data_IF_231486772232
#
_entry.id   IF_231486772232
#
_cell.length_a   1.000
_cell.length_b   1.000
_cell.length_c   1.000
_cell.angle_alpha   90.00
_cell.angle_beta   90.00
_cell.angle_gamma   90.00
#
_symmetry.space_group_name_H-M   'P 1'
#
loop_
_entity.id
_entity.type
_entity.pdbx_description
1 polymer ?
#
# COMPACT_ATOMS: atom_id res chain seq x y z
N UNK A 1 22.62 -12.71 -21.97
CA UNK A 1 22.04 -11.93 -20.47
C UNK A 1 21.07 -11.16 -20.92
N UNK A 2 20.22 -11.63 -20.22
CA UNK A 2 18.56 -10.62 -20.13
C UNK A 2 18.91 -9.23 -19.50
N UNK A 3 19.07 -7.81 -20.09
CA UNK A 3 19.18 -7.11 -19.46
C UNK A 3 18.22 -6.54 -18.52
N UNK A 4 18.25 -6.35 -17.24
CA UNK A 4 17.78 -6.15 -16.16
C UNK A 4 17.05 -4.32 -16.16
N UNK A 5 15.96 -4.14 -16.33
CA UNK A 5 15.86 -2.22 -16.16
C UNK A 5 15.36 -2.15 -15.13
N UNK A 6 16.25 -1.39 -14.35
CA UNK A 6 15.98 -0.94 -12.96
C UNK A 6 15.35 0.60 -12.97
N UNK A 7 14.23 0.97 -12.60
CA UNK A 7 13.93 2.43 -12.33
C UNK A 7 13.43 2.64 -10.99
N UNK A 8 14.60 3.21 -9.83
CA UNK A 8 13.95 3.45 -8.58
C UNK A 8 12.32 4.42 -8.53
N UNK A 9 12.49 4.67 -9.42
CA UNK A 9 11.66 6.68 -9.24
C UNK A 9 10.39 5.81 -10.26
N UNK A 10 10.19 5.27 -10.87
CA UNK A 10 8.62 4.73 -11.01
C UNK A 10 7.60 3.84 -9.94
N UNK A 11 6.88 4.76 -9.22
CA UNK A 11 6.11 4.05 -8.85
C UNK A 11 4.43 3.54 -9.76
N UNK A 12 4.23 2.50 -8.95
CA UNK A 12 2.68 1.67 -9.57
C UNK A 12 1.82 2.38 -8.41
N UNK A 13 0.35 2.81 -9.13
CA UNK A 13 -0.34 2.77 -8.62
C UNK A 13 -1.55 1.32 -9.00
N UNK A 14 -2.23 0.15 -7.80
CA UNK A 14 -3.29 -0.66 -8.72
C UNK A 14 -4.22 -0.62 -7.38
N UNK A 15 -4.62 -1.45 -7.99
CA UNK A 15 -6.42 -1.84 -6.98
C UNK A 15 -7.37 -2.31 -7.88
N UNK A 16 -8.81 -2.17 -7.82
CA UNK A 16 -9.97 -2.83 -8.60
C UNK A 16 -10.28 -1.24 -9.28
N UNK A 17 -11.20 -1.54 -10.12
CA UNK A 17 -11.97 -0.72 -10.61
C UNK A 17 -12.80 0.39 -9.65
N UNK A 18 -12.89 1.18 -9.91
CA UNK A 18 -14.10 2.42 -9.08
C UNK A 18 -13.27 2.92 -7.79
N UNK A 19 -11.66 2.22 -7.60
CA UNK A 19 -10.83 2.83 -6.10
C UNK A 19 -10.91 4.11 -6.09
N UNK A 20 -10.89 5.16 -7.09
CA UNK A 20 -10.53 6.41 -7.37
C UNK A 20 -9.08 6.62 -7.41
N UNK A 21 -8.18 5.62 -7.89
CA UNK A 21 -7.19 5.65 -8.76
C UNK A 21 -6.44 6.76 -9.97
N UNK A 22 -7.43 6.95 -11.26
CA UNK A 22 -7.23 8.10 -12.09
C UNK A 22 -7.62 8.72 -11.84
N UNK A 23 -8.80 9.07 -10.36
CA UNK A 23 -8.72 10.67 -10.19
C UNK A 23 -7.81 11.43 -9.45
N UNK A 24 -6.64 10.42 -8.23
CA UNK A 24 -5.43 10.83 -7.34
C UNK A 24 -4.50 11.50 -8.50
N UNK A 25 -4.07 9.70 -9.59
CA UNK A 25 -3.54 10.60 -10.68
C UNK A 25 -3.25 11.76 -11.27
N UNK A 26 -4.32 12.13 -11.88
CA UNK A 26 -5.32 12.94 -12.32
C UNK A 26 -4.96 14.59 -11.68
N UNK A 27 -5.19 14.24 -10.28
CA UNK A 27 -4.61 15.37 -8.94
C UNK A 27 -3.17 15.37 -9.44
N UNK A 28 -2.37 14.39 -9.00
CA UNK A 28 -0.65 14.56 -9.23
C UNK A 28 -0.08 15.01 -10.71
N UNK A 29 -0.99 14.46 -11.55
CA UNK A 29 -0.62 15.18 -13.47
C UNK A 29 -0.89 17.00 -13.33
N UNK A 30 -2.06 17.19 -12.58
CA UNK A 30 -2.58 18.39 -12.15
C UNK A 30 -1.70 19.39 -11.46
N UNK A 31 -1.18 18.67 -10.32
CA UNK A 31 0.18 19.46 -9.31
C UNK A 31 1.78 19.47 -10.34
N UNK A 32 1.97 19.07 -11.32
CA UNK A 32 2.81 19.08 -12.04
C UNK A 32 3.91 18.10 -12.15
N UNK A 33 3.50 16.36 -11.44
CA UNK A 33 3.67 15.60 -11.57
C UNK A 33 3.84 14.35 -12.84
N UNK A 34 4.73 13.81 -13.19
CA UNK A 34 4.61 12.90 -14.21
C UNK A 34 3.84 11.80 -14.08
N UNK A 35 2.92 11.83 -14.83
CA UNK A 35 1.85 10.55 -14.89
C UNK A 35 1.39 9.80 -15.83
N UNK A 36 1.47 8.55 -16.29
CA UNK A 36 1.53 7.54 -17.15
C UNK A 36 0.25 6.85 -16.99
N UNK A 37 -1.20 7.08 -17.43
CA UNK A 37 -2.12 6.61 -17.91
C UNK A 37 -2.31 5.02 -18.22
N UNK A 38 -3.39 4.72 -17.62
CA UNK A 38 -3.82 2.55 -18.08
C UNK A 38 -3.74 2.29 -19.23
N UNK A 39 -3.00 1.57 -19.54
CA UNK A 39 -3.14 1.03 -21.11
C UNK A 39 -4.54 0.58 -21.68
N UNK A 40 -4.90 0.01 -20.30
CA UNK A 40 -6.45 -0.84 -20.90
C UNK A 40 -7.38 -0.18 -21.46
N UNK A 41 -7.79 0.88 -20.79
CA UNK A 41 -9.40 2.22 -21.24
C UNK A 41 -8.67 2.27 -23.23
N UNK A 42 -7.58 2.91 -22.82
CA UNK A 42 -7.31 3.12 -24.88
C UNK A 42 -7.90 1.94 -25.25
N UNK A 43 -7.06 0.91 -25.38
CA UNK A 43 -7.38 -0.66 -25.94
C UNK A 43 -8.56 -0.87 -26.31
N UNK A 44 -9.76 -0.80 -24.91
CA UNK A 44 -10.75 -0.97 -25.22
C UNK A 44 -12.09 0.14 -25.70
N UNK A 45 -11.41 0.98 -25.85
CA UNK A 45 -12.23 2.26 -26.81
C UNK A 45 -11.57 1.91 -28.07
N UNK A 46 -10.26 2.08 -28.78
CA UNK A 46 -9.51 1.18 -29.64
C UNK A 46 -10.60 0.16 -30.25
N UNK A 47 -10.50 -0.97 -29.67
CA UNK A 47 -11.32 -2.42 -30.07
C UNK A 47 -12.83 -1.92 -30.39
N UNK A 48 -13.58 -1.07 -29.17
CA UNK A 48 -14.82 -0.59 -29.50
C UNK A 48 -15.21 0.14 -31.26
N UNK A 49 -13.77 0.56 -31.07
CA UNK A 49 -14.22 1.87 -32.27
C UNK A 49 -13.77 0.97 -34.02
N UNK A 50 -12.93 -0.04 -33.86
CA UNK A 50 -12.70 -1.09 -35.13
C UNK A 50 -13.66 -2.18 -34.61
N UNK A 51 -14.20 -2.50 -34.32
CA UNK A 51 -15.54 -3.61 -34.08
C UNK A 51 -14.19 -5.22 -33.53
N UNK A 52 -13.23 -5.16 -33.04
CA UNK A 52 -12.64 -6.08 -32.44
C UNK A 52 -12.94 -6.57 -31.12
N UNK A 53 -12.56 -7.37 -30.99
CA UNK A 53 -13.16 -8.35 -29.27
C UNK A 53 -11.75 -8.73 -28.42
N UNK A 54 -10.79 -7.99 -28.56
CA UNK A 54 -9.70 -8.11 -27.48
C UNK A 54 -10.02 -7.42 -26.55
N UNK A 55 -10.65 -7.23 -25.25
CA UNK A 55 -11.45 -7.00 -24.25
C UNK A 55 -11.68 -7.93 -23.04
N UNK A 56 -11.44 -7.89 -22.24
CA UNK A 56 -12.31 -7.64 -20.73
C UNK A 56 -13.10 -9.15 -20.65
N UNK A 57 -13.64 -8.69 -21.61
CA UNK A 57 -15.38 -10.00 -22.02
C UNK A 57 -15.39 -10.39 -23.10
N UNK A 58 -14.30 -10.51 -23.53
CA UNK A 58 -13.86 -11.20 -25.23
C UNK A 58 -12.79 -11.84 -24.93
N UNK A 59 -11.93 -12.14 -25.98
CA UNK A 59 -10.76 -11.99 -26.21
C UNK A 59 -9.91 -11.59 -25.08
N UNK A 60 -9.30 -12.17 -24.20
CA UNK A 60 -8.53 -11.60 -22.60
C UNK A 60 -7.30 -12.00 -23.27
N UNK A 61 -6.31 -12.90 -24.21
CA UNK A 61 -5.03 -13.00 -24.20
C UNK A 61 -4.87 -12.47 -25.08
N UNK A 62 -5.70 -11.88 -26.38
CA UNK A 62 -5.17 -10.73 -26.95
C UNK A 62 -4.97 -9.37 -26.43
N UNK A 63 -6.13 -9.20 -25.44
CA UNK A 63 -5.98 -8.29 -24.72
C UNK A 63 -4.66 -7.97 -23.81
N UNK A 64 -4.52 -9.21 -23.05
CA UNK A 64 -3.13 -8.99 -22.48
C UNK A 64 -1.92 -8.67 -23.12
N UNK A 65 -1.88 -9.28 -24.13
CA UNK A 65 -1.20 -9.13 -25.19
C UNK A 65 -0.18 -7.31 -25.43
N UNK A 66 -1.88 -7.11 -25.72
CA UNK A 66 -1.90 -5.44 -26.37
C UNK A 66 -1.42 -4.60 -24.91
N UNK A 67 -2.16 -4.66 -23.79
CA UNK A 67 -1.34 -4.12 -22.40
C UNK A 67 -0.13 -4.43 -22.48
N UNK A 68 0.32 -5.39 -22.36
CA UNK A 68 2.05 -5.86 -22.68
C UNK A 68 2.66 -4.83 -23.13
N UNK A 69 2.58 -4.89 -24.48
CA UNK A 69 2.94 -4.07 -25.59
C UNK A 69 3.04 -2.35 -25.07
N UNK A 70 1.83 -2.12 -25.11
CA UNK A 70 1.97 -0.73 -24.56
C UNK A 70 2.16 -0.57 -23.30
N UNK A 71 2.46 -1.46 -22.23
CA UNK A 71 2.92 -0.90 -20.97
C UNK A 71 4.49 -1.51 -20.95
N UNK A 72 5.50 -1.89 -22.25
CA UNK A 72 6.44 -1.83 -22.27
C UNK A 72 7.26 -0.46 -22.50
N UNK A 73 6.14 -0.22 -24.00
CA UNK A 73 6.16 1.08 -24.45
C UNK A 73 6.46 2.15 -23.48
N UNK A 74 5.49 2.26 -22.78
CA UNK A 74 5.35 3.20 -21.84
C UNK A 74 6.41 3.18 -20.66
N UNK A 75 6.56 2.36 -20.14
CA UNK A 75 8.12 1.92 -20.09
C UNK A 75 9.45 2.93 -20.03
N UNK A 76 9.49 2.62 -21.59
CA UNK A 76 10.61 2.80 -22.35
C UNK A 76 10.31 4.69 -22.76
N UNK A 77 9.24 4.82 -23.15
CA UNK A 77 9.35 6.40 -23.26
C UNK A 77 9.71 7.44 -21.80
N UNK A 78 9.74 6.95 -21.02
CA UNK A 78 10.37 7.30 -20.18
C UNK A 78 11.57 6.90 -19.32
N UNK A 79 12.18 5.98 -19.96
CA UNK A 79 13.56 5.84 -19.14
C UNK A 79 14.55 6.96 -18.88
N UNK A 80 14.46 8.08 -19.79
CA UNK A 80 15.45 9.26 -19.39
C UNK A 80 14.69 10.42 -18.05
N UNK A 81 13.43 9.69 -17.53
CA UNK A 81 12.83 10.87 -16.85
C UNK A 81 13.39 10.36 -15.32
N UNK A 82 14.07 11.29 -14.75
CA UNK A 82 14.68 11.11 -13.30
C UNK A 82 13.62 11.69 -11.91
N UNK A 83 12.68 12.53 -12.11
CA UNK A 83 11.64 12.72 -11.56
C UNK A 83 10.93 11.58 -11.35
N UNK A 84 10.23 11.06 -9.80
CA UNK A 84 8.93 10.32 -9.82
C UNK A 84 8.13 10.27 -10.87
N UNK A 85 7.69 9.33 -11.50
CA UNK A 85 6.45 8.95 -12.35
C UNK A 85 5.43 7.72 -11.99
N UNK A 86 4.80 8.29 -11.78
CA UNK A 86 3.14 7.66 -11.64
C UNK A 86 2.50 6.76 -12.40
N UNK A 87 2.74 5.46 -12.35
CA UNK A 87 1.94 4.84 -13.58
C UNK A 87 0.42 4.07 -12.85
N UNK A 88 -0.43 4.38 -13.71
CA UNK A 88 -2.01 3.80 -13.41
C UNK A 88 -1.92 2.34 -13.95
N UNK A 89 -1.35 1.70 -13.29
CA UNK A 89 -1.37 -0.09 -13.24
C UNK A 89 -0.09 0.01 -13.99
N UNK A 90 1.28 -0.90 -13.84
CA UNK A 90 2.27 -1.55 -14.77
C UNK A 90 1.98 -3.29 -15.23
N UNK A 91 3.24 -3.59 -15.29
CA UNK A 91 3.48 -5.22 -15.41
C UNK A 91 3.12 -6.06 -14.56
N UNK A 92 3.22 -6.02 -13.22
CA UNK A 92 2.44 -6.48 -12.19
C UNK A 92 1.10 -7.02 -12.23
N UNK A 93 0.16 -6.12 -12.66
CA UNK A 93 -1.32 -6.10 -12.92
C UNK A 93 -1.76 -6.85 -14.07
N UNK A 94 -0.69 -7.17 -15.31
CA UNK A 94 -1.14 -8.44 -16.19
C UNK A 94 -0.96 -8.83 -15.69
N UNK A 95 0.30 -9.81 -14.67
CA UNK A 95 0.79 -10.77 -13.84
C UNK A 95 -0.50 -11.80 -12.88
N UNK A 96 -1.61 -10.30 -12.28
CA UNK A 96 -2.09 -10.84 -11.35
C UNK A 96 -3.58 -11.00 -12.37
N UNK A 97 -4.22 -9.69 -12.70
CA UNK A 97 -5.16 -10.28 -14.08
C UNK A 97 -4.92 -11.68 -15.10
N UNK A 98 -3.91 -11.88 -15.54
CA UNK A 98 -3.82 -13.06 -16.24
C UNK A 98 -3.80 -14.61 -15.65
N UNK A 99 -3.23 -14.63 -14.42
CA UNK A 99 -3.36 -15.50 -13.26
C UNK A 99 -4.80 -15.69 -13.30
N UNK A 100 -5.06 -14.59 -12.17
CA UNK A 100 -6.54 -14.82 -12.29
C UNK A 100 -7.79 -14.99 -13.10
N UNK A 101 -7.89 -14.68 -14.19
CA UNK A 101 -9.03 -14.75 -15.05
C UNK A 101 -8.61 -14.70 -16.63
N UNK A 102 -7.39 -15.85 -16.70
CA UNK A 102 -7.03 -15.96 -18.24
C UNK A 102 -6.30 -17.49 -18.10
N UNK A 103 -6.69 -18.34 -16.41
CA UNK A 103 -6.32 -19.54 -17.22
C UNK A 103 -4.42 -19.66 -17.06
N UNK A 104 -4.00 -18.85 -17.06
CA UNK A 104 -2.47 -18.58 -16.62
C UNK A 104 -1.32 -17.94 -16.86
N UNK A 105 -0.07 -17.33 -16.45
CA UNK A 105 0.31 -16.20 -17.00
C UNK A 105 1.43 -16.44 -18.37
N UNK A 106 1.05 -15.61 -19.06
CA UNK A 106 1.54 -15.40 -20.62
C UNK A 106 3.09 -15.46 -19.88
N UNK A 107 3.85 -16.47 -21.47
CA UNK A 107 5.84 -16.07 -20.54
C UNK A 107 5.89 -15.03 -21.04
N UNK A 108 5.51 -14.30 -21.62
CA UNK A 108 6.44 -13.08 -22.31
C UNK A 108 5.60 -11.81 -21.22
N UNK A 109 4.43 -12.36 -20.33
CA UNK A 109 4.31 -11.28 -18.98
C UNK A 109 5.22 -11.89 -17.74
N UNK A 110 5.82 -12.64 -17.29
CA UNK A 110 6.47 -13.32 -16.32
C UNK A 110 8.49 -12.88 -17.12
N UNK A 111 8.79 -12.71 -18.42
CA UNK A 111 10.18 -12.43 -19.04
C UNK A 111 9.78 -11.08 -18.25
N UNK A 112 8.83 -9.76 -18.65
CA UNK A 112 8.62 -8.76 -18.42
C UNK A 112 8.57 -8.39 -17.15
N UNK A 113 8.20 -9.56 -16.67
CA UNK A 113 8.39 -8.81 -14.52
C UNK A 113 9.60 -8.77 -14.58
N UNK A 114 10.56 -9.60 -14.70
CA UNK A 114 11.90 -9.88 -14.48
C UNK A 114 12.78 -8.63 -15.20
N UNK A 115 12.74 -7.94 -16.02
CA UNK A 115 13.39 -7.59 -17.53
C UNK A 115 12.82 -6.16 -16.85
N UNK A 116 11.99 -5.43 -16.74
CA UNK A 116 11.15 -4.20 -16.29
C UNK A 116 10.81 -3.88 -14.90
N UNK A 117 12.04 -3.58 -14.30
CA UNK A 117 11.80 -3.66 -12.98
C UNK A 117 11.09 -1.96 -12.61
N UNK A 118 10.04 -1.88 -11.97
CA UNK A 118 9.50 -0.56 -11.15
C UNK A 118 10.10 -0.32 -9.70
N UNK A 119 9.61 0.67 -9.04
CA UNK A 119 10.22 0.75 -7.55
C UNK A 119 9.31 0.12 -6.94
N UNK A 120 10.13 -1.16 -6.01
CA UNK A 120 9.42 -2.46 -5.19
C UNK A 120 8.29 -1.98 -4.60
N UNK A 121 7.97 -0.39 -3.79
CA UNK A 121 7.04 0.16 -3.06
C UNK A 121 6.05 0.53 -4.59
N UNK A 122 4.56 0.01 -4.21
CA UNK A 122 3.36 0.16 -4.67
C UNK A 122 2.11 0.36 -3.94
N UNK A 123 1.72 1.59 -4.56
CA UNK A 123 0.38 2.17 -4.12
C UNK A 123 -0.75 1.20 -4.44
N UNK A 124 -1.46 0.68 -3.45
CA UNK A 124 -2.67 -0.17 -3.48
C UNK A 124 -3.91 0.24 -3.20
N UNK A 125 -4.75 0.47 -3.99
CA UNK A 125 -6.24 1.62 -3.78
C UNK A 125 -6.88 0.36 -3.62
N UNK A 126 -7.76 -0.01 -2.23
CA UNK A 126 -8.83 -1.24 -2.16
C UNK A 126 -10.10 -0.49 -2.83
N UNK A 127 -10.94 -1.90 -2.62
CA UNK A 127 -12.37 -1.64 -3.58
C UNK A 127 -13.53 -0.84 -2.28
N UNK A 128 -13.31 0.13 -1.74
CA UNK A 128 -13.84 1.20 -1.03
C UNK A 128 -15.44 1.36 -1.00
N UNK A 129 -16.67 0.34 -0.61
CA UNK A 129 -18.21 0.43 -1.06
C UNK A 129 -18.44 1.72 -1.24
N UNK A 130 -17.73 2.82 -0.56
CA UNK A 130 -18.92 3.72 -0.10
C UNK A 130 -18.17 4.87 -1.29
N UNK A 131 -17.22 4.81 -2.33
CA UNK A 131 -16.77 5.47 -3.07
C UNK A 131 -16.90 4.93 -4.16
N UNK A 132 -17.20 3.50 -4.34
CA UNK A 132 -17.65 2.21 -5.57
C UNK A 132 -18.40 2.75 -6.50
N UNK A 133 -18.10 3.73 -7.78
CA UNK A 133 -18.68 3.88 -9.16
C UNK A 133 -18.52 3.42 -10.02
N UNK A 134 -19.66 3.36 -10.77
CA UNK A 134 -19.95 2.18 -11.76
C UNK A 134 -18.99 2.93 -12.70
N UNK A 135 -17.71 2.18 -13.06
CA UNK A 135 -17.10 2.25 -14.01
C UNK A 135 -17.02 2.31 -16.02
N UNK A 136 -18.41 3.24 -16.17
CA UNK A 136 -18.66 3.37 -17.34
C UNK A 136 -17.86 2.53 -18.69
N UNK A 137 -16.42 2.47 -18.78
CA UNK A 137 -15.47 1.71 -19.33
C UNK A 137 -15.41 -0.21 -19.52
N UNK A 138 -15.27 0.01 -18.01
CA UNK A 138 -15.29 -1.66 -17.66
C UNK A 138 -16.37 -1.90 -16.56
N UNK A 139 -17.92 -2.39 -17.04
CA UNK A 139 -18.88 -2.60 -16.57
C UNK A 139 -17.86 -3.93 -15.65
N UNK A 140 -17.85 -3.77 -14.54
CA UNK A 140 -17.34 -5.16 -13.50
C UNK A 140 -18.19 -5.01 -12.22
N UNK A 141 -18.55 -6.12 -11.88
CA UNK A 141 -19.32 -6.05 -10.52
C UNK A 141 -18.11 -5.79 -9.65
N UNK A 142 -19.17 -5.83 -8.48
CA UNK A 142 -18.63 -5.49 -7.10
C UNK A 142 -17.66 -6.09 -6.48
N UNK A 143 -18.41 -7.93 -6.79
CA UNK A 143 -17.46 -8.47 -6.34
C UNK A 143 -16.19 -9.55 -7.35
N UNK A 144 -16.51 -8.78 -8.71
CA UNK A 144 -15.14 -9.09 -9.37
C UNK A 144 -14.12 -7.66 -9.13
N UNK A 145 -14.73 -5.86 -8.15
CA UNK A 145 -13.47 -5.35 -7.68
C UNK A 145 -13.01 -6.40 -6.90
N UNK A 146 -13.79 -6.44 -5.85
CA UNK A 146 -12.91 -7.20 -4.28
C UNK A 146 -12.41 -8.66 -5.06
N UNK A 147 -12.42 -9.29 -6.24
CA UNK A 147 -11.62 -10.14 -6.56
C UNK A 147 -10.48 -10.17 -7.38
N UNK A 148 -10.65 -8.81 -7.88
CA UNK A 148 -9.22 -7.89 -8.94
C UNK A 148 -8.74 -7.34 -7.54
N UNK A 149 -9.12 -7.21 -6.42
CA UNK A 149 -8.43 -6.71 -5.34
C UNK A 149 -7.28 -8.07 -4.97
N UNK A 150 -7.70 -9.14 -4.11
CA UNK A 150 -7.45 -10.20 -4.06
C UNK A 150 -6.25 -10.36 -4.78
N UNK A 151 -6.75 -10.54 -6.06
CA UNK A 151 -5.71 -11.33 -7.34
C UNK A 151 -4.65 -9.79 -7.27
N UNK A 152 -4.48 -8.76 -7.31
CA UNK A 152 -3.38 -7.61 -7.12
C UNK A 152 -2.82 -7.93 -6.00
N UNK A 153 -3.03 -8.30 -4.69
CA UNK A 153 -2.16 -7.95 -3.38
C UNK A 153 -1.85 -9.40 -3.75
N UNK A 154 -1.91 -10.77 -4.11
CA UNK A 154 -1.02 -12.40 -4.81
C UNK A 154 -0.19 -11.72 -5.60
N UNK A 155 -0.31 -11.26 -6.90
CA UNK A 155 -0.11 -11.30 -8.10
C UNK A 155 1.26 -10.09 -7.47
N UNK A 156 1.11 -9.05 -6.94
CA UNK A 156 2.33 -8.29 -6.64
C UNK A 156 3.49 -8.50 -5.98
N UNK A 157 2.85 -9.62 -4.62
CA UNK A 157 3.42 -10.42 -3.45
C UNK A 157 4.83 -10.91 -4.41
N UNK A 158 4.00 -12.17 -5.41
CA UNK A 158 4.58 -13.02 -6.11
C UNK A 158 5.13 -12.44 -7.49
N UNK A 159 5.06 -11.06 -7.73
CA UNK A 159 5.97 -10.33 -8.43
C UNK A 159 7.39 -9.65 -8.07
N UNK A 160 7.22 -9.77 -6.16
CA UNK A 160 8.49 -9.26 -5.66
C UNK A 160 8.13 -7.64 -5.24
N UNK A 161 7.27 -7.22 -5.67
CA UNK A 161 7.03 -6.04 -4.83
C UNK A 161 6.51 -5.91 -3.43
N UNK A 162 6.30 -4.79 -2.74
CA UNK A 162 5.37 -4.13 -1.44
C UNK A 162 3.89 -3.02 -1.57
N UNK A 163 3.20 -3.99 -1.20
CA UNK A 163 1.87 -2.37 -1.13
C UNK A 163 1.88 -2.13 0.18
N UNK A 164 1.96 -0.67 -0.34
CA UNK A 164 1.27 0.60 0.55
C UNK A 164 -0.48 0.51 0.21
N UNK A 165 -0.83 0.67 1.29
CA UNK A 165 -2.48 0.43 1.09
C UNK A 165 -2.54 2.31 1.14
N UNK A 166 -3.22 2.57 0.13
CA UNK A 166 -3.82 4.36 0.38
C UNK A 166 -4.56 4.23 0.93
N UNK A 167 -4.93 5.15 2.18
CA UNK A 167 -6.01 5.51 3.14
C UNK A 167 -7.49 5.88 1.96
N UNK A 168 -8.33 5.32 2.37
CA UNK A 168 -9.58 6.21 2.48
C UNK A 168 -9.84 7.85 1.94
N UNK A 169 -9.26 8.39 2.18
CA UNK A 169 -9.57 9.93 2.22
C UNK A 169 -9.99 10.61 1.42
N UNK A 170 -10.10 12.08 1.06
CA UNK A 170 -10.56 12.95 0.05
C UNK A 170 -8.92 12.97 -1.09
N UNK A 171 -9.32 13.53 -1.97
CA UNK A 171 -8.53 13.31 -3.19
C UNK A 171 -6.91 14.22 -2.98
N UNK A 172 -6.77 15.41 -2.28
CA UNK A 172 -5.21 16.34 -1.70
C UNK A 172 -5.16 15.03 -0.87
N UNK A 173 -5.73 14.74 0.14
CA UNK A 173 -4.81 13.68 1.32
C UNK A 173 -4.30 12.72 0.96
N UNK A 174 -4.76 11.59 -0.42
CA UNK A 174 -4.52 10.76 -0.89
C UNK A 174 -3.06 10.64 -1.70
N UNK A 175 -3.01 12.39 -2.25
CA UNK A 175 -2.03 12.78 -3.09
C UNK A 175 -0.84 13.31 -2.36
N UNK A 176 -1.23 13.64 -1.20
CA UNK A 176 -0.05 14.45 0.09
C UNK A 176 0.12 13.47 0.39
N UNK A 177 -0.39 12.15 0.93
CA UNK A 177 -0.15 10.71 1.62
C UNK A 177 1.10 10.01 0.58
N UNK A 178 0.82 10.27 -0.54
CA UNK A 178 1.97 9.38 -1.75
C UNK A 178 2.86 10.42 -1.85
N UNK A 179 2.69 11.30 -1.69
CA UNK A 179 3.83 12.57 -2.09
C UNK A 179 5.05 12.48 -1.20
N UNK A 180 4.29 12.40 0.45
CA UNK A 180 5.03 12.43 1.38
C UNK A 180 6.06 11.57 2.01
N UNK A 181 5.55 9.87 1.17
CA UNK A 181 6.29 8.67 1.03
C UNK A 181 7.32 8.95 -0.12
N UNK A 182 7.13 9.57 -1.36
CA UNK A 182 8.01 9.45 -2.29
C UNK A 182 9.00 10.95 -2.88
N UNK A 183 8.67 12.20 -2.02
CA UNK A 183 9.62 12.90 -1.84
C UNK A 183 11.14 13.39 -1.55
N UNK A 184 11.45 11.99 -1.20
CA UNK A 184 12.73 12.07 -1.63
C UNK A 184 13.30 10.74 -1.45
N UNK A 185 14.54 10.47 -1.72
CA UNK A 185 15.25 8.82 -1.40
C UNK A 185 15.15 8.52 0.08
N UNK A 186 15.53 9.38 1.07
CA UNK A 186 15.30 8.67 2.33
C UNK A 186 13.83 8.50 2.71
N UNK A 187 12.75 9.50 2.55
CA UNK A 187 11.10 9.21 2.09
C UNK A 187 10.96 7.48 1.72
N UNK A 188 11.46 7.57 0.45
CA UNK A 188 11.50 6.19 0.17
C UNK A 188 11.66 5.08 0.76
N UNK A 189 13.16 5.24 1.17
CA UNK A 189 13.55 3.82 1.94
C UNK A 189 12.71 3.77 3.17
N UNK A 190 12.68 4.68 4.07
CA UNK A 190 11.75 4.83 5.12
C UNK A 190 10.60 4.12 4.63
N UNK A 191 9.63 4.74 4.08
CA UNK A 191 8.12 4.01 3.43
C UNK A 191 8.58 2.15 3.11
N UNK A 192 9.83 1.84 2.15
CA UNK A 192 9.87 0.64 2.29
C UNK A 192 9.97 -0.42 2.69
N UNK A 193 10.72 0.41 3.59
CA UNK A 193 11.18 -0.21 5.39
C UNK A 193 10.40 -0.82 6.12
N UNK A 194 9.74 0.27 6.41
CA UNK A 194 8.54 0.32 7.04
C UNK A 194 7.15 -0.52 6.63
N UNK A 195 7.46 -0.39 5.39
CA UNK A 195 5.83 -1.57 4.73
C UNK A 195 6.39 -2.52 4.59
N UNK A 196 7.86 -3.47 4.83
CA UNK A 196 8.39 -4.48 5.28
C UNK A 196 7.78 -5.30 6.35
N UNK A 197 8.16 -4.48 7.54
CA UNK A 197 8.05 -4.38 8.81
C UNK A 197 6.47 -4.57 8.99
N UNK A 198 5.44 -3.29 8.54
CA UNK A 198 4.48 -4.04 9.00
C UNK A 198 3.38 -5.17 8.40
N UNK A 199 4.01 -5.69 7.27
CA UNK A 199 4.08 -7.14 6.41
C UNK A 199 4.51 -8.24 7.49
N UNK A 200 5.86 -8.00 7.82
CA UNK A 200 6.42 -9.23 8.57
C UNK A 200 5.73 -9.23 10.06
N UNK A 201 4.89 -8.34 10.02
CA UNK A 201 4.25 -8.57 11.77
C UNK A 201 3.30 -9.23 11.41
N UNK A 202 2.44 -8.98 10.28
CA UNK A 202 1.13 -9.10 9.99
C UNK A 202 1.54 -11.04 9.06
N UNK A 203 2.85 -10.91 8.47
CA UNK A 203 3.26 -12.76 8.25
C UNK A 203 2.99 -13.10 9.71
N UNK A 204 3.99 -12.95 10.55
CA UNK A 204 3.84 -13.92 12.15
C UNK A 204 2.78 -13.65 12.92
N UNK A 205 1.59 -12.65 13.07
CA UNK A 205 0.92 -12.86 13.39
C UNK A 205 -0.58 -13.00 13.19
N UNK A 206 -0.49 -12.54 11.88
CA UNK A 206 -1.45 -12.84 11.25
C UNK A 206 -2.89 -12.14 11.46
N UNK A 207 -3.87 -12.47 10.90
CA UNK A 207 -5.30 -11.59 10.73
C UNK A 207 -6.50 -11.95 11.24
N UNK A 208 -7.77 -11.51 11.94
CA UNK A 208 -8.68 -11.85 12.39
C UNK A 208 -9.84 -11.17 11.70
N UNK A 209 -10.53 -11.88 10.88
CA UNK A 209 -10.85 -11.51 9.34
C UNK A 209 -10.21 -10.48 8.82
N UNK A 210 -10.49 -9.56 8.43
CA UNK A 210 -9.58 -8.60 7.56
C UNK A 210 -8.48 -7.64 8.52
N UNK A 211 -8.58 -8.05 10.16
CA UNK A 211 -7.52 -6.85 10.71
C UNK A 211 -6.81 -7.52 10.77
N UNK A 212 -5.56 -6.41 11.20
CA UNK A 212 -3.95 -7.33 11.51
C UNK A 212 -4.54 -7.52 13.02
N UNK A 213 -4.13 -8.49 13.90
CA UNK A 213 -4.05 -9.38 15.07
C UNK A 213 -3.67 -8.36 16.16
N UNK A 214 -2.75 -7.64 15.50
CA UNK A 214 -1.33 -6.78 16.36
C UNK A 214 -2.59 -5.36 16.88
N UNK A 215 -3.27 -5.17 16.32
CA UNK A 215 -4.31 -4.14 16.57
C UNK A 215 -5.66 -4.22 17.24
N UNK A 216 -5.19 -5.48 17.62
CA UNK A 216 -6.71 -6.10 18.96
C UNK A 216 -5.99 -6.24 20.37
N UNK A 217 -5.50 -5.26 20.48
CA UNK A 217 -4.72 -5.07 21.92
C UNK A 217 -3.14 -4.91 22.20
N UNK A 218 -2.50 -5.62 21.51
CA UNK A 218 -0.93 -5.71 21.45
C UNK A 218 -0.38 -4.22 20.94
N UNK A 219 -0.80 -3.77 20.56
CA UNK A 219 -0.44 -1.88 19.36
C UNK A 219 0.20 -1.16 20.55
N UNK A 220 -0.47 -1.12 21.73
CA UNK A 220 0.45 -0.36 22.91
C UNK A 220 2.00 -1.15 23.23
N UNK A 221 2.25 -2.12 23.44
CA UNK A 221 3.31 -2.68 23.26
C UNK A 221 4.31 -2.97 22.03
N UNK A 222 3.91 -2.57 20.75
CA UNK A 222 4.35 -2.97 19.78
C UNK A 222 5.09 -1.13 19.91
N UNK A 223 3.91 -0.23 20.33
CA UNK A 223 4.46 1.32 19.71
C UNK A 223 5.69 1.36 21.02
N UNK A 224 5.87 1.46 21.75
CA UNK A 224 6.83 1.29 22.88
C UNK A 224 7.86 0.71 22.39
N UNK A 225 7.82 -0.81 21.87
CA UNK A 225 8.83 -1.30 21.12
C UNK A 225 9.57 -0.67 19.83
N UNK A 226 8.75 -0.13 19.33
CA UNK A 226 9.00 0.58 18.19
C UNK A 226 9.92 1.99 18.33
N UNK A 227 9.25 3.07 19.08
CA UNK A 227 9.26 4.10 19.08
C UNK A 227 11.20 4.43 19.99
N UNK A 228 11.04 3.40 20.82
CA UNK A 228 12.18 3.09 21.61
C UNK A 228 13.51 2.78 20.57
N UNK A 229 13.11 1.34 19.73
CA UNK A 229 13.78 1.19 18.49
C UNK A 229 14.28 2.09 17.53
N UNK A 230 13.64 3.10 17.49
CA UNK A 230 13.29 4.55 16.84
C UNK A 230 14.48 5.20 17.22
N UNK A 231 13.73 5.92 18.32
CA UNK A 231 14.26 6.76 19.38
C UNK A 231 15.77 6.20 19.51
N UNK A 232 16.63 5.24 19.46
CA UNK A 232 17.83 5.06 19.90
C UNK A 232 18.41 5.22 18.60
N UNK A 233 17.69 4.87 17.44
CA UNK A 233 18.70 4.65 15.95
C UNK A 233 18.82 6.29 15.62
N UNK A 234 17.56 6.77 15.44
CA UNK A 234 17.48 8.10 14.93
C UNK A 234 17.28 9.53 15.71
N UNK A 235 17.53 10.87 14.80
CA UNK A 235 17.89 11.88 15.63
C UNK A 235 16.38 12.57 15.67
N UNK A 236 16.13 12.48 14.57
CA UNK A 236 14.21 13.06 14.22
C UNK A 236 13.23 12.14 15.44
N UNK A 237 12.68 12.47 16.31
CA UNK A 237 12.53 11.11 17.54
C UNK A 237 11.18 11.05 16.87
N UNK A 238 10.65 10.12 17.18
CA UNK A 238 9.37 9.77 17.17
C UNK A 238 8.59 9.16 18.48
N UNK A 239 7.41 9.33 18.51
CA UNK A 239 6.51 9.53 19.88
C UNK A 239 5.28 8.59 19.78
N UNK A 240 4.20 8.50 20.61
CA UNK A 240 2.81 7.78 20.95
C UNK A 240 2.08 8.88 20.82
N UNK A 241 1.24 8.36 19.62
CA UNK A 241 -0.22 8.68 20.03
C UNK A 241 -0.97 7.74 20.34
N UNK A 242 -2.29 8.31 21.05
CA UNK A 242 -3.54 7.73 21.61
C UNK A 242 -4.56 8.19 20.56
N UNK A 243 -5.52 7.48 19.79
CA UNK A 243 -6.50 7.17 19.44
C UNK A 243 -7.76 7.36 20.43
N UNK A 244 -8.09 8.56 20.88
CA UNK A 244 -9.17 8.48 21.95
C UNK A 244 -10.48 8.61 21.40
N UNK A 245 -11.30 7.53 22.02
CA UNK A 245 -12.72 7.91 22.13
C UNK A 245 -13.37 9.65 22.26
N UNK A 246 -14.31 10.21 21.46
CA UNK A 246 -14.86 11.60 21.69
C UNK A 246 -15.08 11.92 22.98
N UNK A 247 -15.59 10.85 23.92
CA UNK A 247 -15.39 11.03 25.25
C UNK A 247 -14.69 10.88 26.25
N UNK A 248 -13.50 10.18 25.65
CA UNK A 248 -11.81 10.39 26.51
C UNK A 248 -12.15 9.09 27.42
N UNK A 249 -12.76 8.21 27.22
CA UNK A 249 -13.21 7.30 28.28
C UNK A 249 -12.48 5.96 27.93
N UNK A 250 -12.06 5.90 26.83
CA UNK A 250 -11.67 4.65 25.89
C UNK A 250 -10.23 5.23 25.13
N UNK A 251 -9.32 4.16 24.92
CA UNK A 251 -8.32 4.39 24.15
C UNK A 251 -8.57 3.26 22.60
N UNK A 252 -9.12 3.63 21.79
CA UNK A 252 -9.55 2.87 20.85
C UNK A 252 -8.10 2.05 20.39
N UNK A 253 -7.05 2.76 19.57
CA UNK A 253 -5.68 1.91 19.14
C UNK A 253 -5.07 2.87 19.77
N UNK A 254 -3.38 2.73 19.45
CA UNK A 254 -2.33 3.28 19.95
C UNK A 254 -1.40 3.11 18.44
N UNK A 255 -0.69 4.48 18.09
CA UNK A 255 -0.07 4.28 17.02
C UNK A 255 1.60 4.84 17.34
N UNK A 256 2.76 5.24 16.76
CA UNK A 256 3.87 6.29 16.87
C UNK A 256 3.45 6.92 15.65
N UNK A 257 3.72 8.85 15.98
CA UNK A 257 3.92 9.61 15.43
C UNK A 257 5.47 9.41 14.55
N UNK A 258 5.58 9.56 13.73
CA UNK A 258 6.87 9.55 12.58
C UNK A 258 7.11 10.95 12.72
N UNK A 259 7.86 11.59 12.52
CA UNK A 259 9.12 12.96 12.31
C UNK A 259 8.31 13.29 10.91
N UNK A 260 7.89 12.63 10.10
CA UNK A 260 6.95 12.75 8.88
C UNK A 260 5.71 13.13 9.13
N UNK A 261 5.14 13.50 10.14
CA UNK A 261 4.08 13.89 10.52
C UNK A 261 3.12 12.40 10.41
N UNK A 262 2.77 11.26 9.34
CA UNK A 262 2.39 9.91 9.31
C UNK A 262 2.72 9.52 11.03
N UNK A 263 1.49 8.63 10.57
CA UNK A 263 1.69 7.36 11.76
C UNK A 263 2.16 6.24 11.35
N UNK A 264 2.17 5.53 12.13
CA UNK A 264 2.54 4.00 12.02
C UNK A 264 2.51 3.16 13.13
N UNK A 265 1.62 1.94 12.82
CA UNK A 265 1.53 1.09 13.70
C UNK A 265 1.89 -1.02 13.28
N UNK A 266 1.88 -1.62 13.72
CA UNK A 266 2.86 -2.86 13.81
C UNK A 266 1.51 -3.46 12.19
N UNK A 267 0.21 -2.87 12.14
CA UNK A 267 -0.40 -4.22 11.14
C UNK A 267 -0.84 -3.50 9.61
N UNK A 268 -1.47 -1.90 10.08
CA UNK A 268 -1.89 -1.25 8.83
C UNK A 268 -0.93 -0.77 8.45
N UNK A 269 0.35 -0.25 9.29
CA UNK A 269 1.69 0.58 8.35
C UNK A 269 1.49 1.74 8.29
N UNK A 270 1.75 2.13 7.77
CA UNK A 270 1.80 3.92 7.01
C UNK A 270 0.70 4.47 7.02
N UNK A 271 -0.05 5.24 7.66
CA UNK A 271 -1.70 5.79 7.64
C UNK A 271 -0.94 7.46 8.17
N UNK A 272 -2.59 8.23 8.23
CA UNK A 272 -2.72 9.55 8.98
C UNK A 272 -3.43 9.04 9.83
N UNK A 273 -3.76 9.97 10.73
CA UNK A 273 -4.67 10.83 11.24
C UNK A 273 -5.99 11.03 11.20
N UNK A 274 -5.90 11.11 10.19
CA UNK A 274 -7.39 11.58 9.40
C UNK A 274 -8.05 10.17 8.76
N UNK A 275 -6.89 9.33 8.92
CA UNK A 275 -7.76 7.52 9.15
C UNK A 275 -8.89 7.49 10.18
N UNK A 276 -9.00 8.32 11.50
CA UNK A 276 -10.14 8.08 12.70
C UNK A 276 -10.28 9.63 12.80
N UNK A 277 -12.07 9.44 12.03
CA UNK A 277 -12.68 10.41 11.42
C UNK A 277 -13.65 10.27 13.39
N UNK A 278 -13.41 11.25 13.99
CA UNK A 278 -14.54 11.35 15.42
C UNK A 278 -13.89 11.04 16.09
N UNK A 279 -12.56 10.43 16.51
CA UNK A 279 -11.90 10.18 17.11
C UNK A 279 -10.78 11.35 17.58
N UNK A 280 -10.10 11.57 19.06
CA UNK A 280 -9.54 12.44 19.36
C UNK A 280 -7.98 12.06 19.66
N UNK A 281 -7.43 12.74 18.92
CA UNK A 281 -6.00 12.58 18.57
C UNK A 281 -4.77 13.24 19.72
N UNK A 282 -4.48 12.30 20.56
CA UNK A 282 -3.43 12.73 21.82
C UNK A 282 -1.97 12.44 21.72
N UNK A 283 -1.06 13.36 21.38
CA UNK A 283 -0.22 13.20 20.94
C UNK A 283 0.95 12.82 22.44
N UNK A 284 1.68 11.85 22.78
CA UNK A 284 2.47 11.38 24.36
C UNK A 284 3.93 12.10 24.10
N UNK A 285 4.09 13.34 23.34
CA UNK A 285 5.44 13.39 23.42
C UNK A 285 6.55 13.50 24.04
N UNK A 286 6.25 13.74 25.49
CA UNK A 286 7.10 12.97 26.62
C UNK A 286 6.53 11.80 26.86
N UNK A 287 7.08 11.03 26.95
CA UNK A 287 6.78 9.58 27.59
C UNK A 287 6.52 9.66 28.44
N UNK A 288 5.29 9.31 29.03
CA UNK A 288 4.41 8.71 30.58
C UNK A 288 3.78 7.36 30.58
N UNK A 289 4.73 6.55 31.46
CA UNK A 289 4.69 4.91 31.70
C UNK A 289 2.97 4.90 32.14
N UNK A 290 2.25 6.10 33.31
CA UNK A 290 1.64 5.40 33.89
C UNK A 290 0.23 5.84 32.69
N UNK A 291 0.55 6.82 32.01
CA UNK A 291 -0.88 7.22 31.01
C UNK A 291 -0.86 5.88 29.60
N UNK A 292 0.77 5.11 29.71
CA UNK A 292 0.73 3.95 28.64
C UNK A 292 0.25 2.92 29.07
N UNK A 293 0.40 2.42 30.25
CA UNK A 293 -0.32 1.33 31.60
C UNK A 293 -1.76 1.61 31.41
N UNK A 294 -2.10 2.64 31.81
CA UNK A 294 -3.66 2.95 31.90
C UNK A 294 -4.36 2.79 30.21
N UNK A 295 -3.76 3.25 28.92
CA UNK A 295 -4.45 3.23 27.46
C UNK A 295 -4.33 2.09 27.03
N UNK A 296 -2.90 1.37 27.04
CA UNK A 296 -3.15 0.35 26.88
C UNK A 296 -3.45 -1.05 27.62
N UNK A 297 -4.30 -0.42 28.33
CA UNK A 297 -5.40 -1.65 29.62
C UNK A 297 -4.01 -2.76 30.13
N UNK A 298 -3.18 -2.36 30.40
CA UNK A 298 -2.13 -3.04 30.73
C UNK A 298 -0.94 -3.77 29.94
N UNK A 299 0.23 -3.11 30.30
CA UNK A 299 1.36 -3.68 29.05
C UNK A 299 1.66 -5.33 29.60
N UNK A 300 1.85 -5.69 30.74
CA UNK A 300 2.02 -7.19 30.61
C UNK A 300 0.67 -8.20 30.29
N UNK A 301 -0.60 -7.40 29.61
CA UNK A 301 -1.45 -8.63 29.67
C UNK A 301 -1.44 -9.42 28.36
N UNK A 302 -2.01 -10.52 28.44
CA UNK A 302 -2.24 -11.69 27.43
C UNK A 302 -3.17 -10.92 26.53
N UNK A 303 -3.57 -11.97 25.17
CA UNK A 303 -4.15 -11.33 24.22
C UNK A 303 -5.08 -13.00 24.08
N UNK A 304 -5.62 -13.61 24.18
CA UNK A 304 -6.25 -14.87 23.87
C UNK A 304 -7.00 -14.99 23.39
N UNK A 305 -7.77 -13.94 23.18
CA UNK A 305 -9.27 -13.87 22.19
C UNK A 305 -8.63 -13.57 20.55
N UNK A 306 -7.88 -12.98 20.19
CA UNK A 306 -7.59 -11.90 19.07
C UNK A 306 -6.10 -11.93 18.47
N UNK A 307 -5.30 -12.42 19.46
CA UNK A 307 -3.62 -12.19 18.94
C UNK A 307 -3.11 -13.54 20.13
N UNK A 308 -3.32 -14.78 20.38
CA UNK A 308 -2.88 -14.97 20.67
C UNK A 308 -1.72 -15.89 21.04
N UNK A 309 -0.89 -15.79 19.82
CA UNK A 309 0.10 -15.81 19.69
C UNK A 309 0.96 -14.29 19.50
N UNK A 310 0.84 -13.49 19.91
CA UNK A 310 1.53 -12.55 20.38
C UNK A 310 2.68 -12.69 21.06
N UNK A 311 4.01 -12.40 20.63
CA UNK A 311 5.44 -12.91 21.48
C UNK A 311 6.13 -11.13 21.48
N UNK A 312 6.53 -10.42 22.46
CA UNK A 312 7.11 -9.45 22.77
C UNK A 312 8.52 -9.13 21.73
N UNK A 313 9.16 -10.49 21.99
CA UNK A 313 10.92 -10.74 21.52
C UNK A 313 10.80 -10.83 20.46
N UNK A 314 9.78 -11.65 19.46
CA UNK A 314 9.79 -11.98 18.37
C UNK A 314 9.53 -10.27 17.88
N UNK A 315 8.61 -9.58 17.94
CA UNK A 315 7.96 -8.50 17.56
C UNK A 315 9.22 -7.28 18.23
N UNK A 316 10.11 -7.46 18.84
CA UNK A 316 11.44 -6.19 19.03
C UNK A 316 12.18 -6.32 18.12
N UNK A 317 12.84 -8.30 18.04
CA UNK A 317 13.76 -8.53 16.74
C UNK A 317 13.10 -7.95 15.37
N UNK A 318 12.20 -8.64 14.78
CA UNK A 318 11.31 -7.65 13.79
C UNK A 318 11.49 -6.85 13.57
N UNK A 319 10.93 -5.42 14.88
CA UNK A 319 11.49 -4.32 14.69
C UNK A 319 13.05 -3.86 14.34
N UNK A 320 13.74 -4.25 15.75
CA UNK A 320 15.60 -4.02 15.10
C UNK A 320 16.06 -4.81 14.05
N UNK A 321 15.23 -5.60 12.97
CA UNK A 321 16.06 -5.74 12.09
C UNK A 321 15.83 -4.76 10.62
N UNK A 322 14.48 -4.84 10.90
CA UNK A 322 14.18 -3.94 9.70
C UNK A 322 14.88 -2.53 10.15
N UNK A 323 14.81 -1.95 11.05
CA UNK A 323 15.20 -0.54 11.25
C UNK A 323 16.60 -0.62 11.46
N UNK A 324 17.29 -1.54 11.26
CA UNK A 324 19.12 -1.71 11.23
C UNK A 324 19.44 -1.17 9.60
N UNK A 325 18.33 -1.61 8.86
CA UNK A 325 18.60 -1.10 7.67
C UNK A 325 18.39 0.30 6.85
N UNK A 326 17.63 0.79 7.94
CA UNK A 326 17.34 2.29 7.61
C UNK A 326 18.22 3.14 7.84
#
# INVERSE_FOLDING_TARGET
MDETWEKPNYFLFTGGPGAGKTTVIEKLRQSGYHTVPEAARNIIRQQRKTGGNATHDGDRMTYVELMLRQSLKDYRENLLTVSAVFFDRGIPDLYSYSKRFCGGVPSAVEQAIMQFRYHPLAFVFPPWPEIYCHDEERKQSRDEAIETWHAVKEGYAACGYITVTVPKLPIEERAAFILTLTQSPKAIATATILTKLSHAINAEFGFHENTPRINYGPCGVFAILFMNAWNARFAEKAHIVFIMTPERDECWHIAVRLPSKLLYDGGVGLHTERCYPGYLIEDMVEYDHALMEKWSYGLDRTYPRYCPTFDKDKTNTLISEHLDIL
#
